data_IF_352930751906
#
_entry.id   IF_352930751906
#
_cell.length_a   1.000
_cell.length_b   1.000
_cell.length_c   1.000
_cell.angle_alpha   90.00
_cell.angle_beta   90.00
_cell.angle_gamma   90.00
#
_symmetry.space_group_name_H-M   'P 1'
#
loop_
_entity.id
_entity.type
_entity.pdbx_description
1 polymer ?
#
# COMPACT_ATOMS: atom_id res chain seq x y z
N UNK A 1 16.90 -5.03 -3.44
CA UNK A 1 15.91 -6.12 -3.92
C UNK A 1 16.67 -7.27 -3.13
N UNK A 2 18.42 -7.78 -3.29
CA UNK A 2 18.71 -9.09 -2.47
C UNK A 2 18.76 -8.53 -0.96
N UNK A 3 18.81 -7.42 -0.63
CA UNK A 3 19.02 -7.19 0.89
C UNK A 3 17.78 -7.71 1.99
N UNK A 4 16.60 -7.42 1.22
CA UNK A 4 14.93 -7.69 1.52
C UNK A 4 14.76 -8.93 1.41
N UNK A 5 14.85 -9.85 0.49
CA UNK A 5 14.85 -11.31 -0.28
C UNK A 5 15.18 -12.38 1.11
N UNK A 6 16.32 -11.56 1.33
CA UNK A 6 16.79 -12.54 2.42
C UNK A 6 16.32 -12.89 4.24
N UNK A 7 15.39 -11.54 4.20
CA UNK A 7 14.16 -11.61 5.61
C UNK A 7 12.93 -11.75 5.28
N UNK A 8 12.59 -12.19 4.28
CA UNK A 8 11.30 -13.21 3.66
C UNK A 8 11.43 -14.15 3.19
N UNK A 9 10.11 -14.79 3.71
CA UNK A 9 9.41 -15.87 3.17
C UNK A 9 8.98 -15.69 2.21
N UNK A 10 8.21 -14.95 1.46
CA UNK A 10 7.34 -14.97 0.82
C UNK A 10 8.22 -14.38 -0.54
N UNK A 11 8.41 -15.06 -1.37
CA UNK A 11 9.48 -14.76 -2.67
C UNK A 11 9.08 -13.40 -3.07
N UNK A 12 10.21 -12.62 -3.36
CA UNK A 12 10.22 -11.11 -4.14
C UNK A 12 11.49 -11.13 -5.66
N UNK A 13 11.33 -10.42 -6.68
CA UNK A 13 11.60 -10.49 -7.63
C UNK A 13 13.48 -9.97 -7.53
N UNK A 14 14.40 -10.96 -8.03
CA UNK A 14 15.67 -10.56 -7.89
C UNK A 14 16.22 -9.73 -9.22
N UNK A 15 16.96 -8.70 -8.77
CA UNK A 15 17.43 -8.25 -10.43
C UNK A 15 18.84 -9.07 -11.28
N UNK A 16 17.95 -9.37 -11.95
CA UNK A 16 19.39 -10.13 -12.97
C UNK A 16 20.34 -9.74 -13.76
N UNK A 17 20.02 -8.31 -14.52
CA UNK A 17 20.62 -7.57 -14.66
C UNK A 17 19.95 -5.95 -14.64
N UNK A 18 20.76 -4.84 -14.60
CA UNK A 18 20.71 -3.77 -14.73
C UNK A 18 21.31 -2.81 -16.11
N UNK A 19 20.55 -2.13 -16.98
CA UNK A 19 20.91 -1.39 -18.19
C UNK A 19 21.31 -0.09 -17.27
N UNK A 20 21.76 0.70 -18.29
CA UNK A 20 22.33 1.82 -18.80
C UNK A 20 21.16 2.60 -19.75
N UNK A 21 20.71 3.66 -19.78
CA UNK A 21 19.99 4.70 -20.36
C UNK A 21 20.50 4.63 -21.84
N UNK A 22 20.34 4.96 -23.25
CA UNK A 22 20.66 4.93 -24.64
C UNK A 22 19.57 5.35 -25.31
N UNK A 23 20.25 5.53 -26.47
CA UNK A 23 19.59 6.69 -27.97
C UNK A 23 17.84 6.39 -27.61
N UNK A 24 17.48 5.06 -27.75
CA UNK A 24 15.62 4.85 -27.71
C UNK A 24 15.19 5.03 -26.45
N UNK A 25 15.74 4.91 -25.16
CA UNK A 25 15.45 4.60 -23.87
C UNK A 25 16.68 5.23 -22.92
N UNK A 26 15.71 6.59 -22.18
CA UNK A 26 16.61 7.67 -21.51
C UNK A 26 16.83 7.22 -19.82
N UNK A 27 16.00 6.33 -19.89
CA UNK A 27 16.36 6.05 -18.51
C UNK A 27 16.85 4.43 -17.69
N UNK A 28 17.45 4.34 -16.78
CA UNK A 28 17.92 2.97 -15.97
C UNK A 28 16.92 1.66 -16.38
N UNK A 29 16.87 1.23 -16.69
CA UNK A 29 16.29 -0.36 -16.56
C UNK A 29 16.84 -1.18 -15.80
N UNK A 30 15.72 -2.45 -15.39
CA UNK A 30 16.41 -3.54 -15.10
C UNK A 30 15.60 -4.56 -15.95
N UNK A 31 15.95 -6.14 -15.72
CA UNK A 31 15.41 -7.40 -15.25
C UNK A 31 15.06 -7.71 -14.17
N UNK A 32 14.45 -8.52 -13.65
CA UNK A 32 13.86 -9.16 -12.80
C UNK A 32 13.95 -10.69 -13.17
N UNK A 33 13.99 -10.99 -11.84
CA UNK A 33 13.65 -12.68 -12.22
C UNK A 33 11.86 -12.93 -12.15
N UNK A 34 11.35 -13.70 -13.13
CA UNK A 34 10.33 -14.04 -12.92
C UNK A 34 9.36 -15.51 -11.68
N UNK A 35 8.49 -14.74 -11.04
CA UNK A 35 8.24 -15.06 -10.14
C UNK A 35 6.90 -16.29 -10.53
N UNK A 36 6.33 -17.59 -10.61
CA UNK A 36 5.27 -17.94 -10.64
C UNK A 36 4.47 -17.78 -9.84
N UNK A 37 2.97 -17.83 -9.96
CA UNK A 37 1.80 -17.60 -9.19
C UNK A 37 0.87 -17.15 -9.77
N UNK A 38 -0.68 -17.01 -9.65
CA UNK A 38 -2.12 -16.42 -10.00
C UNK A 38 -1.71 -15.09 -9.07
N UNK A 39 -2.23 -13.78 -10.55
CA UNK A 39 -2.33 -12.82 -9.94
C UNK A 39 -3.91 -12.96 -8.22
N UNK A 40 -3.90 -12.18 -7.42
CA UNK A 40 -5.24 -12.45 -6.49
C UNK A 40 -6.25 -11.93 -7.07
N UNK A 41 -7.00 -12.84 -7.49
CA UNK A 41 -8.38 -12.55 -7.73
C UNK A 41 -9.44 -12.68 -6.36
N UNK A 42 -8.90 -13.08 -5.51
CA UNK A 42 -10.37 -13.64 -4.36
C UNK A 42 -9.35 -13.15 -3.30
N UNK A 43 -9.42 -12.51 -2.57
CA UNK A 43 -9.18 -12.44 -0.79
C UNK A 43 -9.86 -13.21 0.31
N UNK A 44 -8.95 -13.98 0.59
CA UNK A 44 -9.13 -14.69 2.53
C UNK A 44 -8.67 -14.07 3.28
N UNK A 45 -9.65 -14.76 4.70
CA UNK A 45 -8.50 -14.56 5.89
C UNK A 45 -7.15 -15.33 5.94
N UNK A 46 -7.04 -16.18 5.30
CA UNK A 46 -5.54 -17.33 5.05
C UNK A 46 -5.02 -16.10 4.12
N UNK A 47 -5.30 -15.33 3.00
CA UNK A 47 -4.36 -14.18 2.86
C UNK A 47 -4.05 -12.94 3.12
N UNK A 48 -5.12 -12.71 3.84
CA UNK A 48 -4.89 -11.36 4.91
C UNK A 48 -4.11 -12.07 6.02
N UNK A 49 -3.38 -13.39 6.73
CA UNK A 49 -2.84 -13.63 7.49
C UNK A 49 -1.23 -13.92 6.92
N UNK A 50 -1.43 -14.21 5.74
CA UNK A 50 -0.35 -14.37 5.08
C UNK A 50 0.71 -13.11 4.88
N UNK A 51 -0.61 -12.12 4.19
CA UNK A 51 0.02 -10.65 3.83
C UNK A 51 0.58 -10.03 5.58
N UNK A 52 -0.30 -10.26 5.95
CA UNK A 52 0.19 -9.55 7.76
C UNK A 52 1.50 -9.99 7.94
N UNK A 53 1.78 -11.73 7.86
CA UNK A 53 3.18 -11.90 8.44
C UNK A 53 4.06 -11.55 7.34
N UNK A 54 3.99 -11.59 6.31
CA UNK A 54 4.97 -10.73 4.93
C UNK A 54 5.65 -9.41 5.41
N UNK A 55 4.23 -8.44 6.00
CA UNK A 55 4.68 -6.91 6.31
C UNK A 55 5.36 -6.62 7.49
N UNK A 56 5.62 -7.81 8.69
CA UNK A 56 5.83 -8.26 9.87
C UNK A 56 7.48 -8.16 9.22
N UNK A 57 7.51 -8.96 8.56
CA UNK A 57 8.92 -9.47 7.79
C UNK A 57 10.00 -8.57 7.59
N UNK A 58 8.71 -7.86 6.79
CA UNK A 58 9.17 -6.41 5.85
C UNK A 58 9.91 -5.09 6.75
N UNK A 59 8.71 -5.09 8.09
CA UNK A 59 9.50 -4.08 8.69
C UNK A 59 10.39 -4.26 10.01
N UNK A 60 10.51 -5.77 10.11
CA UNK A 60 11.43 -6.08 10.84
C UNK A 60 13.26 -6.35 9.98
N UNK A 61 12.87 -6.12 8.75
CA UNK A 61 14.18 -5.80 7.85
C UNK A 61 15.34 -5.33 7.82
N UNK A 62 16.67 -5.32 8.60
CA UNK A 62 17.11 -3.94 8.90
C UNK A 62 17.21 -2.91 7.29
N UNK A 63 16.99 -1.95 8.09
CA UNK A 63 17.21 -0.17 7.03
C UNK A 63 18.05 0.20 6.61
N UNK A 64 19.07 -0.10 6.97
CA UNK A 64 20.41 0.62 6.87
C UNK A 64 20.89 1.22 5.31
N UNK A 65 21.28 2.31 5.22
CA UNK A 65 21.48 3.43 3.71
C UNK A 65 20.24 3.39 2.95
N UNK A 66 19.17 3.10 2.93
CA UNK A 66 18.55 3.20 2.16
C UNK A 66 17.43 3.91 1.96
N UNK A 67 16.61 4.50 0.92
CA UNK A 67 16.21 5.99 0.29
C UNK A 67 14.88 6.61 1.50
N UNK A 68 14.73 7.17 1.98
CA UNK A 68 13.66 7.23 2.82
C UNK A 68 12.56 7.73 1.76
N UNK A 69 11.18 7.76 2.10
CA UNK A 69 10.39 8.10 0.70
C UNK A 69 10.58 9.31 0.57
N UNK A 70 10.18 9.43 -0.59
CA UNK A 70 10.63 10.99 -1.36
C UNK A 70 10.15 10.93 -3.04
N UNK A 71 10.56 11.45 -3.63
CA UNK A 71 9.86 11.93 -5.53
C UNK A 71 10.14 10.46 -6.22
N UNK A 72 11.34 9.45 -6.07
CA UNK A 72 11.52 8.20 -6.38
C UNK A 72 10.13 7.60 -6.40
N UNK A 73 9.51 7.16 -5.11
CA UNK A 73 8.73 6.82 -4.61
C UNK A 73 7.13 7.61 -4.54
N UNK A 74 7.10 8.85 -5.59
CA UNK A 74 6.38 9.67 -5.70
C UNK A 74 5.74 9.60 -3.33
N UNK A 75 6.45 9.74 -2.79
CA UNK A 75 6.54 10.05 -1.50
C UNK A 75 5.32 8.57 -0.76
N UNK A 76 5.33 7.79 -1.57
CA UNK A 76 5.20 6.73 -0.86
C UNK A 76 5.02 6.31 0.62
N UNK A 77 4.56 6.63 2.00
CA UNK A 77 5.01 6.28 3.00
C UNK A 77 5.99 7.55 3.64
N UNK A 78 5.75 8.38 2.64
CA UNK A 78 6.32 9.67 3.67
C UNK A 78 4.78 10.27 4.19
N UNK A 79 5.11 11.84 4.26
CA UNK A 79 4.06 12.41 5.20
C UNK A 79 2.99 12.78 3.97
N UNK A 80 1.20 12.33 4.98
CA UNK A 80 0.79 12.54 4.30
C UNK A 80 0.38 14.47 4.01
N UNK A 81 0.90 15.05 4.78
CA UNK A 81 0.86 16.36 4.04
C UNK A 81 0.82 16.89 2.77
N UNK A 82 1.76 15.86 2.44
CA UNK A 82 2.31 16.34 0.63
C UNK A 82 0.80 16.04 -0.16
N UNK A 83 0.18 15.74 0.10
CA UNK A 83 -1.10 15.07 -0.51
C UNK A 83 -2.01 15.89 -0.17
N UNK A 84 -2.37 16.74 0.97
CA UNK A 84 -2.97 17.80 1.57
C UNK A 84 -4.75 18.25 0.86
N UNK A 85 -3.92 19.16 -0.09
CA UNK A 85 -4.33 20.10 -1.08
C UNK A 85 -5.22 19.16 -1.90
N UNK A 86 -4.20 18.27 -2.37
CA UNK A 86 -4.98 17.26 -3.55
C UNK A 86 -5.82 16.26 -3.06
N UNK A 87 -6.08 15.91 -1.94
CA UNK A 87 -7.17 15.54 -0.92
C UNK A 87 -8.35 16.12 -0.54
N UNK A 88 -8.02 17.59 -0.19
CA UNK A 88 -9.56 18.25 -0.19
C UNK A 88 -9.93 18.68 -1.33
N UNK A 89 -9.05 18.82 -2.53
CA UNK A 89 -9.73 19.13 -3.69
C UNK A 89 -10.48 18.13 -3.76
N UNK A 90 -9.88 16.68 -4.10
CA UNK A 90 -10.88 15.47 -4.54
C UNK A 90 -12.01 15.08 -3.72
N UNK A 91 -11.79 15.69 -2.57
CA UNK A 91 -13.58 15.45 -1.47
C UNK A 91 -14.76 16.01 -2.37
N UNK A 92 -14.40 17.44 -2.75
CA UNK A 92 -15.09 18.61 -3.21
C UNK A 92 -15.50 17.67 -4.58
N UNK A 93 -14.78 17.15 -4.83
CA UNK A 93 -14.80 17.09 -6.69
C UNK A 93 -15.62 15.37 -6.36
N UNK A 94 -15.55 14.67 -5.63
CA UNK A 94 -16.08 13.35 -5.55
C UNK A 94 -17.62 13.76 -4.83
N UNK A 95 -17.81 14.68 -3.63
CA UNK A 95 -18.79 15.26 -3.29
C UNK A 95 -19.20 13.62 -2.53
N UNK A 96 -20.52 13.53 -1.92
CA UNK A 96 -20.89 12.80 -1.10
C UNK A 96 -20.63 12.91 0.43
N UNK A 97 -19.81 11.99 0.81
CA UNK A 97 -19.49 11.57 2.57
C UNK A 97 -18.63 12.97 2.69
N UNK A 98 -18.82 14.19 2.44
CA UNK A 98 -17.52 15.01 2.52
C UNK A 98 -16.76 15.22 4.29
N UNK A 99 -18.36 15.28 5.39
CA UNK A 99 -17.70 15.39 6.23
C UNK A 99 -17.20 14.02 7.26
N UNK A 100 -17.37 13.50 6.65
CA UNK A 100 -17.01 11.90 7.41
C UNK A 100 -15.16 11.58 6.50
N UNK A 101 -15.54 11.92 5.03
CA UNK A 101 -13.99 12.02 4.36
C UNK A 101 -13.17 12.83 4.99
N UNK A 102 -13.72 14.46 5.23
CA UNK A 102 -12.60 15.06 5.99
C UNK A 102 -12.71 14.70 7.25
N UNK A 103 -13.08 14.24 8.10
CA UNK A 103 -12.53 13.51 9.74
C UNK A 103 -11.89 12.27 9.20
N UNK A 104 -11.85 11.83 8.42
CA UNK A 104 -11.27 10.74 8.31
C UNK A 104 -9.82 11.38 8.04
N UNK A 105 -9.81 12.25 7.32
CA UNK A 105 -8.21 12.64 6.42
C UNK A 105 -7.65 13.83 7.45
N UNK A 106 -8.57 14.42 8.45
CA UNK A 106 -7.92 15.23 9.78
C UNK A 106 -7.26 13.95 10.57
N UNK A 107 -7.74 12.97 10.70
CA UNK A 107 -7.75 12.19 12.29
C UNK A 107 -6.15 11.83 11.55
N UNK A 108 -6.26 11.39 10.41
CA UNK A 108 -5.15 10.63 9.75
C UNK A 108 -3.20 11.70 9.93
N UNK A 109 -4.10 13.13 9.33
CA UNK A 109 -2.68 13.90 9.55
C UNK A 109 -2.96 14.15 10.79
N UNK A 110 -3.21 14.27 12.14
CA UNK A 110 -3.02 14.33 13.37
C UNK A 110 -2.30 13.29 14.12
N UNK A 111 -2.79 11.69 13.40
CA UNK A 111 -1.92 10.68 14.01
C UNK A 111 -0.51 10.76 14.03
N UNK A 112 0.45 10.84 14.93
CA UNK A 112 1.66 10.93 14.96
C UNK A 112 2.75 9.83 14.32
N UNK A 113 3.26 9.94 13.40
CA UNK A 113 4.20 9.76 13.08
C UNK A 113 4.78 8.09 13.55
N UNK A 114 5.34 6.76 13.46
CA UNK A 114 6.27 6.06 14.18
C UNK A 114 7.56 6.95 14.41
N UNK A 115 8.53 6.64 15.02
CA UNK A 115 9.59 7.07 16.14
C UNK A 115 11.02 6.43 15.01
N UNK A 116 10.53 5.34 14.36
CA UNK A 116 11.47 4.71 13.60
C UNK A 116 11.21 4.16 12.01
N UNK A 117 11.63 4.59 11.15
CA UNK A 117 11.52 4.04 9.96
C UNK A 117 11.25 2.78 9.39
N UNK A 118 10.80 1.87 8.33
CA UNK A 118 10.88 0.51 8.57
C UNK A 118 10.73 0.23 6.70
N UNK A 119 11.04 -0.75 6.51
CA UNK A 119 10.90 -0.96 4.60
C UNK A 119 9.79 -1.11 4.30
N UNK A 120 8.86 0.02 3.45
CA UNK A 120 7.69 0.11 2.98
C UNK A 120 8.17 -0.47 1.39
N UNK A 121 6.17 -1.48 0.72
CA UNK A 121 6.62 -1.71 -0.66
C UNK A 121 6.24 -0.21 -1.14
N UNK A 122 5.21 0.19 -0.84
CA UNK A 122 5.25 1.80 -1.28
C UNK A 122 3.90 1.57 -2.36
N UNK A 123 3.44 0.33 -2.45
CA UNK A 123 2.37 -0.39 -3.93
C UNK A 123 1.63 -1.50 -3.90
N UNK A 124 1.22 -1.95 -2.38
CA UNK A 124 0.31 -3.31 -2.21
C UNK A 124 -0.78 -3.00 -2.98
N UNK A 125 -1.16 -3.90 -4.09
CA UNK A 125 -2.27 -4.17 -4.51
C UNK A 125 -2.25 -5.46 -5.15
N UNK A 126 -3.65 -5.81 -5.16
CA UNK A 126 -4.45 -7.32 -5.46
C UNK A 126 -3.22 -8.24 -7.15
N UNK A 127 -2.95 -7.06 -8.12
CA UNK A 127 -2.32 -7.34 -9.17
C UNK A 127 -0.58 -7.79 -8.87
N UNK A 128 0.02 -7.08 -7.56
CA UNK A 128 0.95 -7.26 -7.10
C UNK A 128 1.24 -8.71 -6.09
N UNK A 129 0.33 -9.11 -5.87
CA UNK A 129 -0.02 -10.39 -5.24
C UNK A 129 -0.16 -11.58 -5.91
N UNK A 130 1.19 -12.27 -5.70
CA UNK A 130 0.85 -13.78 -6.59
C UNK A 130 0.36 -15.14 -5.55
N UNK A 131 0.26 -15.72 -5.98
CA UNK A 131 -0.77 -16.82 -5.21
C UNK A 131 -0.25 -18.25 -5.67
N UNK A 132 0.00 -19.11 -4.90
CA UNK A 132 0.59 -20.83 -4.98
C UNK A 132 -0.99 -21.18 -4.52
N UNK A 133 -1.39 -22.23 -4.70
CA UNK A 133 -2.38 -22.98 -3.95
C UNK A 133 -3.36 -22.49 -2.49
N UNK A 134 -3.97 -21.36 -3.07
CA UNK A 134 -4.61 -20.23 -2.34
C UNK A 134 -3.98 -19.68 -1.22
N UNK A 135 -2.14 -19.64 -1.56
CA UNK A 135 -1.44 -19.05 -0.17
C UNK A 135 -0.51 -17.96 -0.95
N UNK A 136 -0.15 -16.59 -0.38
CA UNK A 136 0.79 -15.62 -0.99
C UNK A 136 1.94 -16.37 -0.68
N UNK A 137 2.35 -16.28 -2.24
CA UNK A 137 3.96 -17.07 -2.72
C UNK A 137 4.74 -15.82 -3.04
N UNK A 138 4.25 -14.79 -3.28
CA UNK A 138 5.22 -13.54 -3.94
C UNK A 138 4.61 -12.49 -3.69
N UNK A 139 5.35 -11.50 -3.60
CA UNK A 139 5.38 -9.73 -3.72
C UNK A 139 5.84 -9.70 -4.91
N UNK A 140 5.57 -8.66 -6.01
CA UNK A 140 6.38 -8.47 -7.18
C UNK A 140 6.06 -6.84 -7.21
N UNK A 141 7.07 -6.11 -7.90
CA UNK A 141 6.56 -4.64 -8.55
C UNK A 141 6.99 -3.57 -7.45
N UNK A 142 8.29 -3.66 -6.69
CA UNK A 142 8.49 -2.69 -5.91
C UNK A 142 9.45 -1.37 -6.23
N UNK A 143 8.98 -1.36 -7.50
CA UNK A 143 9.43 0.14 -7.82
C UNK A 143 9.36 1.51 -6.79
N UNK A 144 8.42 1.41 -6.05
CA UNK A 144 7.88 2.54 -4.95
C UNK A 144 8.60 1.85 -3.65
N UNK A 145 9.60 1.14 -3.30
CA UNK A 145 10.22 0.46 -2.32
C UNK A 145 10.38 1.86 -1.74
N UNK A 146 10.76 2.12 -0.25
CA UNK A 146 11.33 3.07 0.89
C UNK A 146 11.72 2.81 1.94
N UNK A 147 12.44 3.36 2.79
CA UNK A 147 12.48 3.10 3.90
C UNK A 147 11.52 4.61 4.56
N UNK A 148 10.28 4.31 5.60
CA UNK A 148 9.07 5.17 5.79
C UNK A 148 8.34 4.68 6.54
N UNK A 149 7.28 5.51 7.16
CA UNK A 149 6.07 4.69 7.37
C UNK A 149 5.24 4.16 7.04
N UNK A 150 4.63 3.08 7.69
CA UNK A 150 4.54 1.78 6.83
C UNK A 150 3.35 1.64 6.33
N UNK A 151 2.12 2.79 7.12
CA UNK A 151 0.79 2.99 7.27
C UNK A 151 0.49 2.83 5.25
N UNK A 152 1.15 3.35 4.36
CA UNK A 152 0.96 2.72 3.15
C UNK A 152 0.79 1.32 2.51
N UNK A 153 1.64 0.56 2.90
CA UNK A 153 1.30 -0.75 2.91
C UNK A 153 0.01 -1.45 3.68
N UNK A 154 -0.64 -0.86 4.42
CA UNK A 154 -1.86 -1.33 5.24
C UNK A 154 -3.07 -1.05 4.24
N UNK A 155 -2.69 0.15 3.34
CA UNK A 155 -4.27 0.38 1.67
C UNK A 155 -5.09 -1.25 1.48
N UNK A 156 -4.43 -2.28 1.29
CA UNK A 156 -5.29 -3.50 1.16
C UNK A 156 -6.03 -3.72 1.87
N UNK A 157 -6.25 -3.15 3.27
CA UNK A 157 -7.52 -3.50 4.35
C UNK A 157 -8.53 -3.32 3.71
N UNK A 158 -8.28 -1.99 2.98
CA UNK A 158 -9.81 -1.38 2.29
C UNK A 158 -10.02 -2.26 0.94
N UNK A 159 -8.97 -1.83 0.13
CA UNK A 159 -8.88 -2.02 -1.25
C UNK A 159 -8.91 -3.45 -1.63
N UNK A 160 -8.58 -4.70 -0.77
CA UNK A 160 -8.19 -5.78 -0.89
C UNK A 160 -9.58 -7.02 0.12
N UNK A 161 -9.52 -6.29 1.11
CA UNK A 161 -10.02 -7.61 1.97
C UNK A 161 -11.55 -6.80 2.51
N UNK A 162 -12.65 -7.64 2.59
CA UNK A 162 -13.82 -7.35 3.18
C UNK A 162 -13.65 -7.09 4.49
N UNK A 163 -14.77 -7.13 5.40
CA UNK A 163 -14.84 -6.44 6.79
C UNK A 163 -14.19 -8.38 7.61
N UNK A 164 -14.10 -9.07 7.94
CA UNK A 164 -13.91 -10.25 8.00
C UNK A 164 -12.29 -10.00 7.80
N UNK A 165 -12.15 -10.57 6.87
CA UNK A 165 -10.35 -10.61 6.10
C UNK A 165 -9.33 -9.22 7.04
N UNK A 166 -10.19 -7.94 6.55
CA UNK A 166 -9.48 -6.75 7.31
C UNK A 166 -9.47 -6.59 8.49
N UNK A 167 -10.17 -7.45 9.60
CA UNK A 167 -9.81 -7.50 10.55
C UNK A 167 -8.53 -8.79 11.45
N UNK A 168 -8.69 -9.32 10.45
CA UNK A 168 -8.22 -10.17 10.52
C UNK A 168 -6.45 -9.67 9.92
N UNK A 169 -6.55 -9.27 9.05
CA UNK A 169 -5.41 -8.71 8.72
C UNK A 169 -4.83 -8.10 9.49
N UNK A 170 -5.60 -6.62 10.18
CA UNK A 170 -5.44 -5.62 11.24
C UNK A 170 -4.43 -6.54 12.34
N UNK A 171 -5.17 -7.34 12.98
CA UNK A 171 -4.54 -8.41 13.91
C UNK A 171 -3.35 -9.05 13.32
N UNK A 172 -3.16 -9.18 12.23
CA UNK A 172 -2.11 -9.63 12.36
C UNK A 172 -0.80 -8.97 11.77
N UNK A 173 -0.98 -7.49 11.57
CA UNK A 173 -0.06 -6.83 11.45
C UNK A 173 0.15 -6.38 12.46
N UNK A 174 0.01 -6.57 13.59
CA UNK A 174 -0.19 -5.94 15.36
C UNK A 174 -0.48 -4.34 15.05
N UNK A 175 -1.44 -4.14 14.30
CA UNK A 175 -1.55 -2.25 14.04
C UNK A 175 -1.87 -1.21 15.09
N UNK A 176 -1.41 -0.66 15.54
CA UNK A 176 -1.73 0.34 16.45
C UNK A 176 -2.65 1.02 16.33
N UNK A 177 -3.57 1.72 16.86
CA UNK A 177 -4.39 2.77 16.50
C UNK A 177 -4.09 4.10 15.38
N UNK A 178 -3.05 4.38 15.77
CA UNK A 178 -1.78 5.74 15.31
C UNK A 178 -1.70 4.99 14.07
N UNK A 179 -1.54 4.01 13.64
CA UNK A 179 -0.68 3.34 12.19
C UNK A 179 -2.17 3.07 11.38
N UNK A 180 -3.36 2.16 12.07
CA UNK A 180 -4.20 2.15 11.50
C UNK A 180 -5.14 3.46 10.86
N UNK A 181 -5.21 4.91 11.59
CA UNK A 181 -5.48 5.97 11.37
C UNK A 181 -5.05 6.10 9.92
N UNK A 182 -3.33 6.48 10.05
CA UNK A 182 -2.85 6.91 8.72
C UNK A 182 -2.98 6.22 7.68
N UNK A 183 -3.19 5.18 7.70
CA UNK A 183 -3.41 3.68 6.61
C UNK A 183 -4.70 4.14 6.14
N UNK A 184 -5.68 4.27 6.83
CA UNK A 184 -6.86 4.77 6.24
C UNK A 184 -7.02 6.03 5.95
N UNK A 185 -6.32 7.20 6.08
CA UNK A 185 -6.30 8.43 5.33
C UNK A 185 -5.46 7.52 3.85
N UNK A 186 -4.42 6.99 4.02
CA UNK A 186 -3.78 6.47 2.62
C UNK A 186 -4.76 6.00 1.60
N UNK A 187 -5.34 5.07 2.06
CA UNK A 187 -6.54 4.38 1.44
C UNK A 187 -7.83 4.98 0.96
N UNK A 188 -7.99 6.24 1.60
CA UNK A 188 -9.05 7.65 1.21
C UNK A 188 -8.18 8.37 -0.17
N UNK A 189 -7.19 8.98 0.21
CA UNK A 189 -6.48 9.60 -0.75
C UNK A 189 -6.25 9.14 -1.72
N UNK A 190 -5.64 7.63 -1.98
CA UNK A 190 -5.64 6.93 -3.18
C UNK A 190 -6.96 6.76 -4.00
N UNK A 191 -8.33 5.90 -3.49
CA UNK A 191 -9.76 5.88 -4.10
C UNK A 191 -10.46 7.06 -4.51
N UNK A 192 -9.99 8.80 -3.43
CA UNK A 192 -10.43 10.17 -3.90
C UNK A 192 -9.79 10.09 -5.41
N UNK A 193 -8.37 10.05 -5.56
CA UNK A 193 -7.88 10.52 -6.45
C UNK A 193 -7.95 9.65 -8.14
N UNK A 194 -8.44 8.71 -7.79
CA UNK A 194 -9.30 7.96 -9.02
C UNK A 194 -10.06 8.63 -9.69
N UNK A 195 -11.17 8.40 -8.16
CA UNK A 195 -12.70 8.93 -8.09
C UNK A 195 -12.71 10.38 -8.91
N UNK A 196 -12.10 11.37 -8.65
CA UNK A 196 -11.47 12.46 -8.99
C UNK A 196 -11.10 12.74 -10.77
N UNK A 197 -10.45 11.46 -11.29
CA UNK A 197 -9.86 12.12 -12.42
C UNK A 197 -10.07 10.90 -13.27
N UNK A 198 -11.03 10.36 -13.10
CA UNK A 198 -11.65 9.37 -13.83
C UNK A 198 -12.78 8.71 -13.76
N UNK A 199 -13.82 8.85 -15.47
CA UNK A 199 -15.28 8.20 -15.24
C UNK A 199 -15.81 7.36 -14.77
N UNK A 200 -15.09 6.20 -15.63
CA UNK A 200 -15.44 4.90 -15.58
C UNK A 200 -14.37 3.72 -15.63
N UNK A 201 -14.56 2.61 -15.92
CA UNK A 201 -13.65 1.23 -15.67
C UNK A 201 -13.51 1.00 -14.00
N UNK A 202 -12.78 -0.34 -13.97
CA UNK A 202 -12.86 -1.47 -12.96
C UNK A 202 -11.82 -0.55 -11.78
N UNK A 203 -11.04 0.31 -12.22
CA UNK A 203 -10.55 1.36 -10.97
C UNK A 203 -11.19 2.05 -10.76
N UNK A 204 -12.28 2.81 -11.02
CA UNK A 204 -13.21 3.33 -10.56
C UNK A 204 -14.24 2.73 -9.33
N UNK A 205 -14.82 1.50 -9.87
CA UNK A 205 -15.29 0.63 -9.18
C UNK A 205 -14.77 0.20 -7.97
N UNK A 206 -13.63 -0.43 -7.94
CA UNK A 206 -12.77 -0.79 -7.14
C UNK A 206 -12.57 0.96 -6.15
N UNK A 207 -12.17 1.84 -6.44
CA UNK A 207 -12.35 2.79 -5.40
C UNK A 207 -13.54 3.44 -4.51
N UNK A 208 -14.78 3.18 -5.40
CA UNK A 208 -15.98 3.21 -4.40
C UNK A 208 -16.03 2.44 -3.83
N UNK A 209 -15.95 0.74 -4.09
CA UNK A 209 -16.16 0.11 -2.78
C UNK A 209 -15.31 0.24 -1.71
N UNK A 210 -13.93 1.01 -1.94
CA UNK A 210 -12.95 1.31 -1.27
C UNK A 210 -13.40 2.27 0.13
N UNK A 211 -13.63 3.76 -0.93
CA UNK A 211 -14.56 4.53 0.35
C UNK A 211 -15.53 4.04 0.89
N UNK A 212 -16.88 3.65 0.17
CA UNK A 212 -18.15 2.79 1.06
C UNK A 212 -17.47 1.82 2.43
N UNK A 213 -16.31 1.08 2.04
CA UNK A 213 -15.61 0.07 3.12
C UNK A 213 -15.31 1.38 4.10
N UNK A 214 -14.30 2.39 3.54
CA UNK A 214 -13.67 3.32 4.89
C UNK A 214 -14.91 3.94 5.45
N UNK A 215 -15.76 3.97 5.12
CA UNK A 215 -17.32 5.02 5.50
C UNK A 215 -18.07 4.27 6.64
N UNK A 216 -17.88 2.80 6.40
CA UNK A 216 -18.34 1.54 7.45
C UNK A 216 -17.70 1.48 8.26
N UNK A 217 -16.19 1.42 8.38
CA UNK A 217 -15.38 1.33 9.30
C UNK A 217 -15.43 1.98 10.73
N UNK A 218 -16.10 1.46 11.23
CA UNK A 218 -16.22 2.39 12.88
C UNK A 218 -14.93 2.27 13.86
N UNK A 219 -13.52 2.51 13.62
CA UNK A 219 -12.22 2.25 13.82
C UNK A 219 -12.10 3.54 14.31
N UNK A 220 -13.12 4.26 14.69
CA UNK A 220 -12.68 5.71 15.75
C UNK A 220 -13.40 5.76 17.41
N UNK A 221 -14.09 3.93 17.12
CA UNK A 221 -14.40 4.28 18.79
C UNK A 221 -13.29 3.18 19.58
#
# INVERSE_FOLDING_TARGET
MPHVARHLRVAVPQPVAIGTPGPNWPWVWSVQSWLPGDPLTFATEAIARDLGAFLRELWATPTADWPEAGAHSFHRGGRLQVYDDQTRSAVQTVGGHIDQAMAIWTAALAAQAPTAPVWVHGDLAAGNLLLNEGRLSAVIDWGLCAVSDPACDLVPAWTIFDASARSVFRDSVEADPKLWMRARGWALWKSLIVLATREEGSQVTGARRTLDALMSDDALH
#
